data_IF_479443596949
#
_entry.id   IF_479443596949
#
_cell.length_a   1.000
_cell.length_b   1.000
_cell.length_c   1.000
_cell.angle_alpha   90.00
_cell.angle_beta   90.00
_cell.angle_gamma   90.00
#
_symmetry.space_group_name_H-M   'P 1'
#
loop_
_entity.id
_entity.type
_entity.pdbx_description
1 polymer ?
#
# COMPACT_ATOMS: atom_id res chain seq x y z
N UNK A 1 -4.86 -12.82 -13.18
CA UNK A 1 -5.44 -11.36 -12.22
C UNK A 1 -4.42 -11.20 -11.33
N UNK A 2 -3.13 -10.29 -11.72
CA UNK A 2 -2.31 -9.79 -10.60
C UNK A 2 -3.23 -8.88 -9.24
N UNK A 3 -3.02 -9.22 -8.48
CA UNK A 3 -3.55 -8.92 -7.13
C UNK A 3 -2.34 -7.75 -6.78
N UNK A 4 -3.16 -6.73 -5.93
CA UNK A 4 -1.87 -6.30 -4.71
C UNK A 4 -1.05 -7.05 -4.26
N UNK A 5 -1.40 -8.09 -3.50
CA UNK A 5 -0.76 -8.57 -3.20
C UNK A 5 0.28 -10.05 -3.37
N UNK A 6 -0.30 -9.94 -4.92
CA UNK A 6 0.86 -11.15 -5.56
C UNK A 6 1.79 -10.17 -5.91
N UNK A 7 1.72 -8.68 -6.45
CA UNK A 7 2.67 -8.23 -6.34
C UNK A 7 3.67 -7.60 -5.06
N UNK A 8 2.88 -7.10 -3.64
CA UNK A 8 3.57 -7.77 -2.48
C UNK A 8 4.78 -8.74 -2.17
N UNK A 9 4.14 -9.84 -3.02
CA UNK A 9 4.66 -10.89 -2.49
C UNK A 9 6.32 -11.15 -3.38
N UNK A 10 6.44 -10.76 -4.66
CA UNK A 10 7.06 -10.66 -5.22
C UNK A 10 7.92 -9.47 -5.28
N UNK A 11 7.60 -8.06 -4.86
CA UNK A 11 8.55 -6.91 -4.28
C UNK A 11 9.03 -7.76 -2.75
N UNK A 12 8.54 -8.63 -2.10
CA UNK A 12 9.14 -9.15 -0.82
C UNK A 12 10.16 -9.98 -1.06
N UNK A 13 9.82 -10.81 -1.83
CA UNK A 13 10.89 -12.01 -1.95
C UNK A 13 12.09 -11.64 -3.07
N UNK A 14 12.17 -10.47 -3.97
CA UNK A 14 13.38 -10.02 -4.62
C UNK A 14 14.20 -8.94 -3.83
N UNK A 15 13.08 -8.04 -3.08
CA UNK A 15 14.15 -6.76 -2.04
C UNK A 15 14.63 -7.35 -0.96
N UNK A 16 14.22 -8.68 -0.19
CA UNK A 16 14.34 -8.92 1.22
C UNK A 16 14.71 -10.41 1.45
N UNK A 17 14.94 -10.90 -0.28
CA UNK A 17 14.84 -12.31 -0.16
C UNK A 17 14.12 -13.41 0.82
N UNK A 18 13.04 -13.07 0.85
CA UNK A 18 12.12 -13.41 1.84
C UNK A 18 11.81 -14.58 0.86
N UNK A 19 11.16 -16.14 1.70
CA UNK A 19 10.63 -17.06 1.39
C UNK A 19 8.87 -17.07 0.91
N UNK A 20 8.76 -17.33 -0.54
CA UNK A 20 7.19 -17.16 -0.75
C UNK A 20 6.25 -17.33 -0.01
N UNK A 21 6.54 -18.91 0.72
CA UNK A 21 6.05 -19.79 1.46
C UNK A 21 5.58 -19.08 2.69
N UNK A 22 6.87 -18.03 3.15
CA UNK A 22 6.00 -17.62 4.56
C UNK A 22 5.43 -16.39 4.18
N UNK A 23 5.41 -15.32 2.91
CA UNK A 23 4.33 -14.69 2.57
C UNK A 23 2.75 -14.64 2.63
N UNK A 24 1.95 -15.06 3.23
CA UNK A 24 0.90 -15.42 3.79
C UNK A 24 0.20 -14.40 4.23
N UNK A 25 -1.29 -14.11 3.85
CA UNK A 25 -1.66 -12.93 4.38
C UNK A 25 -2.00 -12.77 5.50
N UNK A 26 -1.88 -13.62 6.13
CA UNK A 26 -1.88 -13.84 8.15
C UNK A 26 -0.63 -13.52 8.46
N UNK A 27 0.70 -13.78 8.27
CA UNK A 27 2.09 -13.06 8.25
C UNK A 27 1.93 -11.79 9.01
N UNK A 28 2.73 -11.90 10.15
CA UNK A 28 2.93 -10.09 10.63
C UNK A 28 4.30 -9.74 9.82
N UNK A 29 4.33 -8.61 9.66
CA UNK A 29 5.11 -7.96 8.91
C UNK A 29 6.41 -7.64 9.90
N UNK A 30 6.54 -8.05 11.32
CA UNK A 30 7.46 -8.15 11.92
C UNK A 30 8.05 -9.60 12.29
N UNK A 31 7.27 -10.66 12.06
CA UNK A 31 7.30 -11.81 12.00
C UNK A 31 8.36 -11.85 10.41
N UNK A 32 8.37 -11.40 9.82
CA UNK A 32 8.73 -11.66 8.22
C UNK A 32 10.07 -10.61 8.28
N UNK A 33 10.48 -10.19 9.64
CA UNK A 33 11.48 -9.40 9.45
C UNK A 33 11.37 -7.93 8.75
N UNK A 34 10.46 -7.61 8.80
CA UNK A 34 9.62 -5.94 8.22
C UNK A 34 10.62 -5.27 9.28
N UNK A 35 11.80 -4.23 8.80
CA UNK A 35 11.86 -3.12 9.81
C UNK A 35 11.02 -2.21 9.43
N UNK A 36 10.86 -0.84 10.40
CA UNK A 36 10.49 0.22 9.67
C UNK A 36 10.85 0.82 8.29
N UNK A 37 11.97 0.98 8.35
CA UNK A 37 12.69 1.28 7.09
C UNK A 37 12.38 0.53 5.60
N UNK A 38 12.19 -0.95 5.42
CA UNK A 38 11.51 -1.83 4.97
C UNK A 38 10.17 -1.39 4.85
N UNK A 39 9.22 -1.12 5.32
CA UNK A 39 7.95 -0.81 5.53
C UNK A 39 8.06 0.72 5.00
N UNK A 40 9.06 1.59 4.94
CA UNK A 40 8.82 2.87 4.31
C UNK A 40 8.75 2.75 3.21
N UNK A 41 10.01 1.95 2.47
CA UNK A 41 10.35 1.67 1.24
C UNK A 41 9.06 0.88 0.62
N UNK A 42 8.93 -0.10 0.81
CA UNK A 42 7.61 -0.78 0.57
C UNK A 42 6.39 -0.01 -0.23
N UNK A 43 5.86 1.02 0.91
CA UNK A 43 5.30 2.21 0.88
C UNK A 43 5.49 3.28 -0.15
N UNK A 44 6.39 3.49 -0.41
CA UNK A 44 6.99 4.45 -1.49
C UNK A 44 7.11 3.72 -2.64
N UNK A 45 7.41 2.09 -2.96
CA UNK A 45 7.22 1.70 -4.19
C UNK A 45 5.59 1.41 -4.60
N UNK A 46 4.57 1.44 -3.67
CA UNK A 46 3.33 1.29 -3.57
C UNK A 46 3.03 2.92 -4.06
N UNK A 47 2.93 3.80 -3.65
CA UNK A 47 2.48 4.95 -3.88
C UNK A 47 3.30 5.50 -5.50
N UNK A 48 4.29 5.16 -5.71
CA UNK A 48 5.24 5.16 -7.44
C UNK A 48 4.54 4.45 -8.32
N UNK A 49 4.33 3.03 -7.88
CA UNK A 49 3.61 2.12 -9.05
C UNK A 49 2.38 2.29 -9.13
N UNK A 50 1.27 2.64 -8.21
CA UNK A 50 0.00 2.87 -8.30
C UNK A 50 -0.62 3.97 -8.43
N UNK A 51 0.43 5.19 -7.98
CA UNK A 51 0.38 6.21 -8.75
C UNK A 51 -0.85 6.96 -7.54
N UNK A 52 -0.58 6.41 -6.19
CA UNK A 52 -1.68 6.77 -4.97
C UNK A 52 -0.72 7.76 -3.69
N UNK A 53 -1.54 7.87 -3.04
CA UNK A 53 -0.73 8.37 -1.57
C UNK A 53 -1.53 7.57 -0.57
N UNK A 54 -0.33 6.87 0.07
CA UNK A 54 -0.38 6.43 1.65
C UNK A 54 -0.19 7.11 2.81
N UNK A 55 -1.36 7.49 3.50
CA UNK A 55 -0.90 8.32 5.32
C UNK A 55 -0.57 7.07 5.97
N UNK A 56 0.80 6.74 6.19
CA UNK A 56 1.41 6.01 7.17
C UNK A 56 1.37 6.06 8.65
N UNK A 57 0.47 7.10 8.97
CA UNK A 57 -0.44 7.83 10.14
C UNK A 57 -1.65 7.52 10.95
N UNK A 58 -2.52 6.52 9.47
CA UNK A 58 -4.11 5.88 9.47
C UNK A 58 -4.04 4.58 10.04
N UNK A 59 -3.03 3.48 9.14
CA UNK A 59 -3.54 2.38 9.33
C UNK A 59 -2.75 1.40 10.14
N UNK A 60 -2.77 0.78 11.17
CA UNK A 60 -2.33 -0.42 11.98
C UNK A 60 -1.81 -1.02 10.98
N UNK A 61 -0.85 -1.23 10.16
CA UNK A 61 -0.51 -2.55 9.04
C UNK A 61 -0.03 -3.55 10.06
N UNK A 62 -1.01 -5.04 10.79
CA UNK A 62 0.07 -5.69 11.53
C UNK A 62 0.78 -6.52 10.41
N UNK A 63 -0.23 -7.14 9.11
CA UNK A 63 -0.32 -8.15 8.39
C UNK A 63 0.29 -7.82 7.10
N UNK A 64 0.93 -8.64 6.69
CA UNK A 64 0.44 -8.94 5.50
C UNK A 64 -0.71 -8.72 4.47
N UNK A 65 -1.60 -9.54 4.28
CA UNK A 65 -2.92 -8.96 4.45
C UNK A 65 -3.53 -8.10 4.20
N UNK A 66 -3.48 -7.05 5.70
CA UNK A 66 -3.56 -5.49 6.37
C UNK A 66 -3.04 -4.86 5.11
N UNK A 67 -1.92 -4.89 4.95
CA UNK A 67 -1.11 -3.72 3.39
C UNK A 67 -1.60 -4.19 2.34
N UNK A 68 -1.82 -5.67 1.67
CA UNK A 68 -2.82 -5.59 0.29
C UNK A 68 -3.84 -4.80 0.07
N UNK A 69 -4.76 -5.36 1.37
CA UNK A 69 -6.18 -4.61 1.33
C UNK A 69 -6.25 -3.06 1.56
N UNK A 70 -5.49 -2.39 2.74
CA UNK A 70 -5.26 -1.46 2.82
C UNK A 70 -4.69 -0.81 1.14
N UNK A 71 -3.43 -0.51 0.72
CA UNK A 71 -3.12 -0.43 -0.97
C UNK A 71 -4.78 -0.62 -1.84
N UNK A 72 -5.35 -1.84 -2.26
CA UNK A 72 -6.52 -1.99 -2.76
C UNK A 72 -7.57 -0.70 -2.44
N UNK A 73 -7.57 -0.59 -1.34
CA UNK A 73 -8.79 0.56 -0.97
C UNK A 73 -8.06 1.75 -1.05
N UNK A 74 -7.00 2.15 -0.99
CA UNK A 74 -6.07 3.39 -1.63
C UNK A 74 -6.31 3.68 -3.27
N UNK A 75 -6.21 2.58 -3.53
CA UNK A 75 -6.19 2.22 -5.27
C UNK A 75 -7.97 2.30 -5.81
N UNK A 76 -8.63 2.08 -4.83
CA UNK A 76 -10.03 1.95 -4.92
C UNK A 76 -10.86 3.63 -4.87
N UNK A 77 -10.17 4.00 -3.78
CA UNK A 77 -10.53 5.30 -3.54
C UNK A 77 -9.93 6.40 -4.47
N UNK A 78 -8.89 6.47 -4.62
CA UNK A 78 -8.16 7.53 -5.39
C UNK A 78 -8.41 7.75 -6.88
N UNK A 79 -8.94 6.20 -7.44
CA UNK A 79 -8.76 5.57 -9.10
C UNK A 79 -9.81 5.42 -9.63
N UNK A 80 -11.28 6.05 -8.28
CA UNK A 80 -12.35 5.74 -8.67
C UNK A 80 -12.34 6.97 -9.71
N UNK A 81 -13.07 6.63 -10.61
CA UNK A 81 -13.40 7.48 -12.02
C UNK A 81 -14.74 8.56 -12.18
N UNK A 82 -14.98 8.39 -10.65
CA UNK A 82 -16.28 9.50 -10.15
C UNK A 82 -16.09 10.36 -9.41
N UNK A 83 -14.68 10.68 -9.05
CA UNK A 83 -14.40 11.44 -7.58
C UNK A 83 -13.74 12.70 -8.36
N UNK A 84 -13.72 13.45 -9.51
CA UNK A 84 -12.97 14.38 -10.06
C UNK A 84 -13.85 15.10 -10.04
N UNK A 85 -15.29 15.63 -9.47
CA UNK A 85 -16.17 16.70 -9.44
C UNK A 85 -16.26 16.94 -8.25
N UNK A 86 -15.76 17.71 -7.05
CA UNK A 86 -15.81 17.49 -5.52
C UNK A 86 -15.29 18.41 -5.14
N UNK A 87 -14.10 19.42 -5.41
CA UNK A 87 -13.37 20.29 -4.06
C UNK A 87 -13.77 21.65 -4.65
N UNK A 88 -14.72 22.42 -5.01
CA UNK A 88 -15.54 23.51 -5.52
C UNK A 88 -14.28 24.96 -4.47
N UNK A 89 -13.99 25.65 -5.05
CA UNK A 89 -14.00 27.13 -4.94
C UNK A 89 -14.34 27.63 -3.47
N UNK A 90 -13.23 28.24 -2.93
CA UNK A 90 -13.38 29.07 -1.89
C UNK A 90 -11.81 29.91 -1.72
N UNK A 91 -11.37 31.14 -2.23
CA UNK A 91 -11.53 32.50 -2.04
C UNK A 91 -10.57 33.36 -3.01
N UNK A 92 -11.24 33.59 -3.99
CA UNK A 92 -10.47 34.96 -4.40
C UNK A 92 -10.84 35.80 -4.84
N UNK A 93 -11.07 37.02 -4.16
CA UNK A 93 -11.60 38.78 -4.56
C UNK A 93 -11.57 39.18 -3.49
N UNK A 94 -11.90 40.75 -3.45
CA UNK A 94 -11.21 41.88 -4.21
C UNK A 94 -10.47 42.26 -3.70
#
# INVERSE_FOLDING_TARGET
>A
MNTTFDWLRTKLAQDYSLDTTALVPGAALEALGLDSLAVAELLFNVEDKFHIKISSESAPLATLGDVARFIDEQIARQHSPDATSGIASKQASP
#
